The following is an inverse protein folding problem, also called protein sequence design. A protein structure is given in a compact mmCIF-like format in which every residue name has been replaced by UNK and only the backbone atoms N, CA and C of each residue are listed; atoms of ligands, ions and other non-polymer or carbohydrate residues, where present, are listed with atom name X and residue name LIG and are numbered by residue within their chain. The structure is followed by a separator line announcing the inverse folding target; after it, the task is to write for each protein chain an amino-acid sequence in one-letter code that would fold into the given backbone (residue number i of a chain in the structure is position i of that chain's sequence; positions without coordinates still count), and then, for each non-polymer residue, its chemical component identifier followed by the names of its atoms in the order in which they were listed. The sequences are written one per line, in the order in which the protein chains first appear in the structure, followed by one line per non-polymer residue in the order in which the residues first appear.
data_IF_792379786993
#
_entry.id   IF_792379786993
#
_cell.length_a   1.000
_cell.length_b   1.000
_cell.length_c   1.000
_cell.angle_alpha   90.00
_cell.angle_beta   90.00
_cell.angle_gamma   90.00
#
_symmetry.space_group_name_H-M   'P 1'
#
loop_
_entity.id
_entity.type
_entity.pdbx_description
1 polymer ?
#
# COMPACT_ATOMS: atom_id res chain seq x y z
N UNK A 1 14.24 2.56 30.07
CA UNK A 1 13.50 1.70 30.12
C UNK A 1 12.70 1.31 28.78
N UNK A 2 13.07 0.51 28.06
CA UNK A 2 11.85 0.45 26.87
C UNK A 2 11.10 -0.62 27.48
N UNK A 3 9.50 0.28 26.95
CA UNK A 3 8.03 -0.46 27.27
C UNK A 3 8.87 -2.23 26.47
N UNK A 4 8.04 -3.18 26.69
CA UNK A 4 7.95 -4.42 26.13
C UNK A 4 7.29 -4.16 24.95
N UNK A 5 8.36 -4.03 23.79
CA UNK A 5 7.55 -4.03 22.22
C UNK A 5 6.37 -5.24 22.50
N UNK A 6 5.55 -4.68 22.37
CA UNK A 6 4.24 -5.76 22.29
C UNK A 6 4.50 -6.81 20.47
N UNK A 7 5.37 -7.55 20.85
CA UNK A 7 5.81 -8.83 19.81
C UNK A 7 5.15 -9.34 19.04
N UNK A 8 3.29 -9.00 19.29
CA UNK A 8 2.22 -9.93 18.48
C UNK A 8 2.20 -9.00 17.26
N UNK A 9 2.18 -9.33 15.73
CA UNK A 9 1.62 -9.29 14.76
C UNK A 9 0.06 -8.07 14.69
N UNK A 10 -0.18 -7.60 14.17
CA UNK A 10 -1.10 -7.20 13.89
C UNK A 10 -2.17 -7.57 12.71
N UNK A 11 -1.57 -8.15 11.87
CA UNK A 11 -2.11 -8.99 10.89
C UNK A 11 -1.14 -9.93 10.51
N UNK A 12 -1.47 -11.19 10.36
CA UNK A 12 -0.67 -12.58 9.69
C UNK A 12 -1.61 -12.70 8.10
N UNK A 13 -1.15 -12.94 6.81
CA UNK A 13 -1.41 -13.90 5.96
C UNK A 13 -0.51 -15.36 5.79
N UNK A 14 -1.28 -15.92 6.06
CA UNK A 14 -0.29 -17.50 5.80
C UNK A 14 -0.44 -18.63 4.81
N UNK A 15 0.34 -19.14 4.32
CA UNK A 15 0.20 -20.31 2.65
C UNK A 15 -1.07 -19.46 2.00
N UNK A 16 -1.08 -18.26 1.31
CA UNK A 16 -1.78 -17.87 0.42
C UNK A 16 -1.71 -18.44 -0.65
N UNK A 17 -2.53 -19.13 -1.56
CA UNK A 17 -2.66 -19.72 -2.88
C UNK A 17 -3.58 -19.39 -3.90
N UNK A 18 -3.59 -18.72 -4.64
CA UNK A 18 -4.41 -17.93 -5.78
C UNK A 18 -4.27 -18.79 -7.01
N UNK A 19 -5.84 -19.16 -7.58
CA UNK A 19 -5.70 -19.18 -9.08
C UNK A 19 -6.78 -17.84 -9.10
N UNK A 20 -6.00 -18.06 -10.97
CA UNK A 20 -6.85 -17.06 -11.17
C UNK A 20 -6.93 -17.25 -12.65
N UNK A 21 -8.37 -18.21 -13.67
CA UNK A 21 -8.82 -18.41 -15.07
C UNK A 21 -7.52 -19.81 -15.22
N UNK A 22 -7.46 -20.57 -14.39
CA UNK A 22 -7.05 -22.09 -13.94
C UNK A 22 -5.10 -22.07 -13.94
N UNK A 23 -4.61 -20.63 -14.13
CA UNK A 23 -3.21 -20.38 -13.49
C UNK A 23 -3.40 -20.07 -11.82
N UNK A 24 -1.94 -20.83 -11.50
CA UNK A 24 -2.17 -20.54 -9.91
C UNK A 24 -0.85 -18.66 -10.03
N UNK A 25 -1.43 -18.30 -9.30
CA UNK A 25 -0.67 -16.90 -9.54
C UNK A 25 0.49 -16.45 -8.08
N UNK A 26 -0.66 -17.20 -6.90
CA UNK A 26 0.13 -17.08 -5.60
C UNK A 26 0.52 -18.63 -5.41
N UNK A 27 1.43 -18.55 -4.86
CA UNK A 27 1.81 -20.00 -4.42
C UNK A 27 2.59 -19.73 -3.47
N UNK A 28 2.06 -20.15 -1.98
CA UNK A 28 2.27 -20.13 -0.90
C UNK A 28 2.76 -18.88 -0.47
N UNK A 29 2.00 -17.84 -0.47
CA UNK A 29 2.94 -16.59 -0.03
C UNK A 29 2.20 -15.85 1.68
N UNK A 30 3.33 -15.96 2.39
CA UNK A 30 3.31 -15.79 3.78
C UNK A 30 3.48 -14.31 3.70
N UNK A 31 2.74 -13.19 4.87
CA UNK A 31 3.24 -11.93 5.01
C UNK A 31 2.87 -11.49 6.65
N UNK A 32 3.76 -10.77 7.47
CA UNK A 32 3.45 -10.54 8.81
C UNK A 32 3.32 -9.08 8.92
N UNK A 33 2.74 -8.74 9.69
CA UNK A 33 2.90 -7.18 9.66
C UNK A 33 2.98 -6.89 11.43
N UNK A 34 3.65 -5.84 11.86
CA UNK A 34 3.86 -5.71 13.42
C UNK A 34 3.44 -3.96 13.09
N UNK A 35 3.18 -3.54 14.65
CA UNK A 35 2.85 -1.89 14.51
C UNK A 35 4.16 -1.53 14.11
N UNK A 36 4.30 0.03 12.93
CA UNK A 36 4.93 0.38 12.44
C UNK A 36 5.81 0.17 11.83
N UNK A 37 5.17 -1.59 11.21
CA UNK A 37 6.40 -1.66 9.81
C UNK A 37 5.66 -1.63 8.80
N UNK A 38 6.70 -0.92 7.51
CA UNK A 38 6.66 -0.74 6.43
C UNK A 38 6.85 -1.70 5.39
N UNK A 39 6.32 -2.16 4.83
CA UNK A 39 6.60 -3.96 4.02
C UNK A 39 6.88 -3.13 2.71
N UNK A 40 7.59 -3.37 1.52
CA UNK A 40 7.81 -3.13 0.74
C UNK A 40 7.63 -4.72 -0.75
N UNK A 41 6.78 -4.36 -1.75
CA UNK A 41 6.85 -5.68 -2.46
C UNK A 41 7.23 -5.10 -3.28
N UNK A 42 8.19 -6.06 -4.19
CA UNK A 42 8.86 -5.64 -5.12
C UNK A 42 8.99 -7.22 -6.61
N UNK A 43 9.38 -6.52 -7.59
CA UNK A 43 9.31 -7.80 -8.48
C UNK A 43 8.99 -7.83 -10.20
N UNK A 44 8.78 -8.48 -10.99
CA UNK A 44 8.34 -8.09 -12.32
C UNK A 44 6.90 -8.55 -12.08
N UNK A 45 6.40 -7.51 -13.48
CA UNK A 45 5.23 -7.43 -14.03
C UNK A 45 4.57 -9.26 -13.84
N UNK A 46 2.96 -8.71 -13.54
CA UNK A 46 2.66 -10.60 -13.60
C UNK A 46 2.95 -11.57 -12.16
N UNK A 47 3.96 -11.24 -11.27
CA UNK A 47 4.66 -11.54 -10.14
C UNK A 47 3.82 -12.32 -9.34
N UNK A 48 2.18 -11.34 -9.35
CA UNK A 48 1.43 -12.10 -8.15
C UNK A 48 0.94 -10.69 -7.33
N UNK A 49 1.93 -9.75 -6.79
CA UNK A 49 1.44 -8.75 -5.96
C UNK A 49 0.89 -7.95 -6.26
N UNK A 50 -0.61 -7.74 -7.15
CA UNK A 50 -1.44 -6.75 -7.04
C UNK A 50 -2.75 -8.10 -6.25
N UNK A 51 -1.89 -8.89 -6.55
CA UNK A 51 -3.51 -10.03 -6.29
C UNK A 51 -2.89 -10.16 -4.28
N UNK A 52 -1.70 -10.59 -4.15
CA UNK A 52 -1.56 -10.27 -3.02
C UNK A 52 -2.10 -9.64 -2.12
N UNK A 53 -2.11 -8.28 -2.23
CA UNK A 53 -2.29 -7.49 -1.44
C UNK A 53 -4.22 -7.33 -1.54
N UNK A 54 -4.61 -7.61 -2.56
CA UNK A 54 -6.48 -7.85 -2.77
C UNK A 54 -6.66 -9.63 -1.92
N UNK A 55 -5.94 -10.28 -1.90
CA UNK A 55 -6.05 -11.95 -0.86
C UNK A 55 -5.75 -10.99 0.22
N UNK A 56 -5.05 -9.86 0.83
CA UNK A 56 -4.86 -9.83 2.37
C UNK A 56 -6.24 -9.03 2.61
N UNK A 57 -6.91 -8.18 1.73
CA UNK A 57 -7.97 -7.89 2.10
C UNK A 57 -9.36 -8.04 1.46
N UNK A 58 -9.21 -9.80 1.59
CA UNK A 58 -10.28 -10.42 0.94
C UNK A 58 -11.22 -9.95 0.08
N UNK A 59 -10.86 -8.77 -0.95
CA UNK A 59 -11.14 -8.44 -1.98
C UNK A 59 -11.24 -9.57 -3.04
N UNK A 60 -10.30 -10.51 -3.30
CA UNK A 60 -9.96 -11.56 -3.91
C UNK A 60 -9.78 -12.72 -2.80
N UNK A 61 -10.87 -13.57 -2.71
CA UNK A 61 -10.27 -14.99 -1.78
C UNK A 61 -9.67 -15.53 -1.75
N UNK A 62 -8.72 -16.58 -0.84
CA UNK A 62 -7.65 -17.21 -1.75
C UNK A 62 -8.23 -18.55 -1.58
N UNK A 63 -7.83 -19.51 -2.46
CA UNK A 63 -8.27 -20.95 -2.54
C UNK A 63 -7.61 -21.55 -1.39
N UNK A 64 -5.61 -21.23 -1.16
CA UNK A 64 -5.66 -21.62 0.61
C UNK A 64 -4.91 -20.81 1.34
N UNK A 65 -4.62 -20.80 2.12
CA UNK A 65 -4.42 -20.10 3.41
C UNK A 65 -5.43 -19.31 4.68
N UNK A 66 -4.67 -18.63 5.33
CA UNK A 66 -5.44 -18.30 6.58
C UNK A 66 -5.05 -16.61 6.71
N UNK A 67 -5.61 -15.62 7.08
CA UNK A 67 -5.63 -14.66 7.41
C UNK A 67 -5.96 -14.21 9.23
N UNK A 68 -5.03 -13.60 10.16
CA UNK A 68 -5.56 -13.12 11.24
C UNK A 68 -4.85 -11.78 11.47
N UNK A 69 -6.34 -11.11 12.21
CA UNK A 69 -6.29 -10.01 12.79
C UNK A 69 -5.76 -9.79 14.28
N UNK A 70 -4.53 -9.59 14.38
CA UNK A 70 -3.76 -9.99 16.43
C UNK A 70 -4.29 -11.30 16.23
N UNK A 71 -4.72 -11.73 17.16
CA UNK A 71 -4.93 -13.42 17.62
C UNK A 71 -6.17 -14.16 17.14
N UNK A 72 -7.03 -13.09 16.06
CA UNK A 72 -8.38 -13.63 15.92
C UNK A 72 -7.66 -14.09 13.84
N UNK A 73 -8.15 -15.45 13.72
CA UNK A 73 -8.59 -15.92 12.56
C UNK A 73 -9.65 -15.64 11.86
N UNK A 74 -9.60 -14.66 11.19
CA UNK A 74 -10.83 -14.49 9.89
C UNK A 74 -10.88 -15.43 9.12
N UNK A 75 -12.53 -15.81 9.05
CA UNK A 75 -13.31 -16.72 8.62
C UNK A 75 -14.06 -15.98 7.95
N UNK A 76 -13.29 -16.70 6.29
CA UNK A 76 -13.82 -16.07 4.80
C UNK A 76 -15.51 -16.45 4.45
N UNK A 77 -16.04 -17.61 5.02
CA UNK A 77 -17.29 -17.63 4.70
C UNK A 77 -18.16 -16.48 5.69
N UNK A 78 -17.72 -16.03 6.78
CA UNK A 78 -18.53 -14.58 7.62
C UNK A 78 -18.32 -13.32 6.94
N UNK A 79 -19.35 -13.04 6.39
CA UNK A 79 -20.02 -11.58 5.88
C UNK A 79 -19.38 -10.33 7.27
N UNK A 80 -19.24 -10.51 8.68
CA UNK A 80 -19.40 -9.86 9.03
C UNK A 80 -17.43 -9.65 9.74
N UNK A 81 -16.84 -10.98 9.11
CA UNK A 81 -15.98 -10.79 9.93
C UNK A 81 -14.63 -10.27 8.58
N UNK A 82 -15.34 -10.51 7.29
CA UNK A 82 -14.90 -9.50 6.06
C UNK A 82 -15.37 -8.51 5.90
N UNK A 83 -16.42 -8.09 6.63
CA UNK A 83 -16.53 -5.73 6.83
C UNK A 83 -15.52 -5.75 7.94
N UNK A 84 -15.43 -6.49 9.35
CA UNK A 84 -14.71 -5.60 10.26
C UNK A 84 -12.84 -5.93 9.86
N UNK A 85 -12.34 -7.02 8.95
CA UNK A 85 -11.64 -7.00 8.16
C UNK A 85 -10.94 -5.66 7.19
N UNK A 86 -12.07 -5.21 6.21
CA UNK A 86 -11.99 -3.92 5.14
C UNK A 86 -11.95 -3.01 6.02
N UNK A 87 -12.53 -2.96 7.31
CA UNK A 87 -12.34 -1.77 8.06
C UNK A 87 -11.40 -1.60 8.46
N UNK A 88 -10.31 -2.28 8.86
CA UNK A 88 -9.37 -2.58 9.52
C UNK A 88 -8.08 -2.39 8.84
N UNK A 89 -8.28 -2.96 7.88
CA UNK A 89 -7.27 -2.87 6.71
C UNK A 89 -7.48 -1.94 5.56
N UNK A 90 -7.34 -0.70 5.35
CA UNK A 90 -7.57 0.24 4.45
C UNK A 90 -6.95 -0.02 2.58
N UNK A 91 -7.47 0.18 1.43
CA UNK A 91 -6.84 -0.43 0.53
C UNK A 91 -6.87 0.93 -0.62
N UNK A 92 -5.13 1.29 -1.34
CA UNK A 92 -5.22 2.33 -1.75
C UNK A 92 -5.04 1.32 -3.33
N UNK A 93 -5.65 2.31 -4.19
CA UNK A 93 -5.24 1.41 -5.47
C UNK A 93 -4.59 1.89 -6.35
N UNK A 94 -3.86 1.59 -7.46
CA UNK A 94 -3.62 2.61 -8.39
C UNK A 94 -4.24 3.35 -9.75
N UNK A 95 -5.83 3.07 -9.57
CA UNK A 95 -6.54 3.91 -9.93
C UNK A 95 -7.36 4.12 -8.34
N UNK A 96 -7.61 5.95 -8.79
CA UNK A 96 -8.00 6.28 -7.65
C UNK A 96 -9.40 5.79 -7.19
N UNK A 97 -10.03 5.62 -8.30
CA UNK A 97 -11.42 4.56 -7.86
C UNK A 97 -12.45 5.76 -6.68
N UNK A 98 -12.32 7.10 -7.59
CA UNK A 98 -13.04 8.06 -6.89
C UNK A 98 -14.58 8.27 -7.52
N UNK A 99 -15.59 8.37 -6.61
CA UNK A 99 -17.15 8.46 -7.31
C UNK A 99 -16.96 9.85 -8.14
N UNK A 100 -17.14 10.41 -9.12
CA UNK A 100 -16.86 11.37 -10.14
C UNK A 100 -18.50 11.99 -9.64
N UNK A 101 -19.57 11.79 -9.09
CA UNK A 101 -20.90 12.23 -8.57
C UNK A 101 -20.55 12.97 -7.49
N UNK A 102 -19.48 12.87 -6.57
CA UNK A 102 -19.13 13.06 -5.33
C UNK A 102 -18.08 14.47 -5.40
N UNK A 103 -18.15 15.46 -4.63
CA UNK A 103 -17.11 16.14 -4.53
C UNK A 103 -16.02 15.33 -3.16
N UNK A 104 -14.45 15.39 -3.35
CA UNK A 104 -13.64 15.22 -2.44
C UNK A 104 -14.21 15.15 -1.04
N UNK A 105 -14.83 16.09 -0.15
CA UNK A 105 -15.87 15.92 1.03
C UNK A 105 -16.23 14.54 1.16
N UNK A 106 -17.33 14.10 0.07
CA UNK A 106 -18.25 13.45 0.18
C UNK A 106 -17.38 11.91 0.01
N UNK A 107 -16.60 12.31 -1.10
CA UNK A 107 -15.61 10.48 -1.61
C UNK A 107 -15.20 9.77 0.33
N UNK A 108 -14.90 11.07 0.52
CA UNK A 108 -13.95 10.39 1.86
C UNK A 108 -15.00 10.26 3.43
N UNK A 109 -16.37 10.92 2.81
CA UNK A 109 -17.41 10.85 4.29
C UNK A 109 -18.45 9.70 4.16
N UNK A 110 -18.66 9.39 2.65
CA UNK A 110 -19.03 7.67 2.36
C UNK A 110 -19.42 7.01 3.21
N UNK A 111 -18.11 6.19 3.24
CA UNK A 111 -17.94 5.09 4.00
C UNK A 111 -18.10 5.52 5.79
N UNK A 112 -17.42 6.49 6.44
CA UNK A 112 -17.97 6.97 7.48
C UNK A 112 -19.76 6.95 7.63
N UNK A 113 -20.34 7.65 6.74
CA UNK A 113 -22.10 7.42 6.86
C UNK A 113 -22.57 6.07 6.74
N UNK A 114 -21.82 5.38 5.82
CA UNK A 114 -22.90 4.03 5.48
C UNK A 114 -22.20 3.05 6.17
N UNK A 115 -20.96 3.18 6.70
CA UNK A 115 -20.26 1.72 7.47
C UNK A 115 -20.27 2.17 8.87
N UNK A 116 -19.98 3.09 9.39
CA UNK A 116 -19.54 3.43 10.55
C UNK A 116 -21.12 4.36 11.44
N UNK A 117 -22.08 4.50 10.14
CA UNK A 117 -23.18 5.15 10.25
C UNK A 117 -22.96 6.33 11.15
N UNK A 118 -21.76 6.96 10.76
CA UNK A 118 -22.15 8.63 11.39
C UNK A 118 -22.49 9.49 10.93
N UNK A 119 -23.60 10.75 11.25
CA UNK A 119 -24.54 11.67 10.95
C UNK A 119 -24.00 12.44 10.08
N UNK A 120 -24.62 13.45 8.56
CA UNK A 120 -23.70 13.74 7.89
C UNK A 120 -22.83 14.83 8.04
N UNK A 121 -23.08 15.47 9.40
CA UNK A 121 -22.39 16.60 9.47
C UNK A 121 -20.97 16.39 10.74
N UNK A 122 -20.99 14.76 10.99
CA UNK A 122 -19.64 14.66 11.79
C UNK A 122 -18.93 13.57 10.38
N UNK A 123 -19.62 13.20 9.78
CA UNK A 123 -18.86 12.96 8.61
C UNK A 123 -17.71 13.22 7.56
N UNK A 124 -18.47 14.74 7.56
CA UNK A 124 -18.40 15.83 6.60
C UNK A 124 -16.78 16.31 7.81
N UNK A 125 -16.91 16.90 8.60
CA UNK A 125 -15.82 17.25 9.68
C UNK A 125 -14.65 16.23 9.87
N UNK A 126 -14.76 14.85 10.16
CA UNK A 126 -14.21 13.53 9.72
C UNK A 126 -13.19 13.88 8.22
N UNK A 127 -13.92 14.26 7.35
CA UNK A 127 -13.48 14.36 6.25
C UNK A 127 -12.67 15.62 5.61
N UNK A 128 -13.10 16.64 6.29
CA UNK A 128 -12.51 17.50 6.48
C UNK A 128 -10.83 17.72 6.85
N UNK A 129 -10.72 16.93 8.01
CA UNK A 129 -9.64 16.67 8.90
C UNK A 129 -8.61 15.91 8.14
N UNK A 130 -9.04 14.79 6.93
CA UNK A 130 -8.38 14.05 6.35
C UNK A 130 -7.52 14.81 5.55
N UNK A 131 -8.95 15.71 4.72
CA UNK A 131 -8.21 16.34 3.41
C UNK A 131 -7.29 17.42 3.63
N UNK A 132 -7.50 18.17 5.05
CA UNK A 132 -6.25 18.91 5.90
C UNK A 132 -4.96 18.34 5.53
N UNK A 133 -5.15 16.88 6.29
CA UNK A 133 -3.77 15.79 6.48
C UNK A 133 -3.23 15.36 5.31
N UNK A 134 -3.81 15.28 4.48
CA UNK A 134 -3.34 15.31 3.02
C UNK A 134 -3.08 16.33 2.06
N UNK A 135 -3.05 17.35 2.46
CA UNK A 135 -3.08 18.94 2.19
C UNK A 135 -3.84 18.91 1.16
N UNK A 136 -5.20 18.94 1.27
CA UNK A 136 -6.10 18.86 0.33
C UNK A 136 -7.46 19.91 0.88
N UNK A 137 -7.13 20.60 2.33
CA UNK A 137 -8.24 21.45 3.11
C UNK A 137 -9.31 22.68 2.00
N UNK A 138 -8.35 23.38 1.04
CA UNK A 138 -9.41 24.19 0.30
C UNK A 138 -10.07 23.46 -0.58
N UNK A 139 -9.43 22.12 -1.10
CA UNK A 139 -9.93 21.41 -2.35
C UNK A 139 -11.45 20.64 -1.78
N UNK A 140 -11.88 20.70 -0.55
CA UNK A 140 -13.24 19.98 -0.12
C UNK A 140 -14.03 19.79 -0.85
N UNK A 141 -14.53 20.71 -1.65
CA UNK A 141 -16.08 20.85 -2.62
C UNK A 141 -15.26 20.55 -3.80
N UNK A 142 -14.15 19.98 -4.50
CA UNK A 142 -13.92 20.30 -5.59
C UNK A 142 -14.64 18.88 -6.03
N UNK A 143 -14.70 18.34 -7.15
CA UNK A 143 -15.02 17.24 -7.64
C UNK A 143 -13.77 16.68 -8.57
N UNK A 144 -13.74 15.26 -9.01
CA UNK A 144 -12.83 14.77 -9.33
C UNK A 144 -12.46 15.22 -11.03
N UNK A 145 -13.21 15.45 -11.88
CA UNK A 145 -13.10 16.54 -12.63
C UNK A 145 -12.04 17.26 -12.67
N UNK A 146 -11.81 18.13 -11.43
CA UNK A 146 -11.49 19.59 -11.02
C UNK A 146 -10.26 19.27 -10.36
N UNK A 147 -10.03 17.94 -10.41
CA UNK A 147 -8.74 17.42 -9.50
C UNK A 147 -7.48 17.01 -10.38
N UNK A 148 -6.20 16.99 -10.06
CA UNK A 148 -5.21 17.13 -10.73
C UNK A 148 -5.00 15.30 -10.51
N UNK A 149 -4.47 14.65 -10.63
CA UNK A 149 -4.18 13.07 -10.71
C UNK A 149 -3.07 12.78 -9.14
N UNK A 150 -2.47 13.13 -8.89
CA UNK A 150 -2.26 13.65 -7.49
C UNK A 150 -3.00 13.79 -6.58
N UNK A 151 -3.76 15.13 -7.13
CA UNK A 151 -4.79 15.27 -5.71
C UNK A 151 -5.51 14.45 -5.59
N UNK A 152 -6.11 13.88 -6.59
CA UNK A 152 -7.17 12.15 -6.88
C UNK A 152 -6.55 11.29 -5.51
N UNK A 153 -5.27 10.97 -6.04
CA UNK A 153 -4.66 10.16 -5.13
C UNK A 153 -4.59 10.46 -3.62
N UNK A 154 -4.47 11.25 -3.33
CA UNK A 154 -4.49 12.23 -2.35
C UNK A 154 -5.85 12.07 -1.59
N UNK A 155 -7.17 12.41 -2.24
CA UNK A 155 -8.53 12.03 -1.53
C UNK A 155 -9.10 10.84 -1.67
N UNK A 156 -7.95 9.48 -2.14
CA UNK A 156 -8.04 8.34 -2.00
C UNK A 156 -7.64 8.03 -0.78
N UNK A 157 -6.60 8.66 -0.41
CA UNK A 157 -5.53 8.69 0.91
C UNK A 157 -6.09 8.92 1.96
N UNK A 158 -7.11 10.10 2.06
CA UNK A 158 -7.75 10.84 3.44
C UNK A 158 -8.67 9.52 3.11
N UNK A 159 -9.57 9.39 2.32
CA UNK A 159 -10.72 8.39 2.13
C UNK A 159 -10.58 7.08 2.78
N UNK A 160 -9.47 6.44 2.66
CA UNK A 160 -8.76 5.29 3.23
C UNK A 160 -8.36 5.59 4.79
N UNK A 161 -7.66 6.51 5.27
CA UNK A 161 -7.37 7.24 6.84
C UNK A 161 -8.82 7.95 7.58
N UNK A 162 -9.45 8.12 6.72
CA UNK A 162 -11.12 8.47 7.43
C UNK A 162 -11.33 7.20 8.19
N UNK A 163 -11.32 5.99 7.78
CA UNK A 163 -11.97 4.98 8.25
C UNK A 163 -10.86 4.14 9.43
N UNK A 164 -9.73 4.86 10.23
CA UNK A 164 -9.00 4.83 11.17
C UNK A 164 -8.52 3.18 11.02
N UNK A 165 -7.43 3.00 9.66
CA UNK A 165 -6.97 1.65 9.93
C UNK A 165 -5.96 1.07 10.07
N UNK A 166 -6.18 0.44 10.84
CA UNK A 166 -5.20 -0.32 11.90
C UNK A 166 -3.54 -0.76 10.70
N UNK A 167 -3.96 -0.67 8.59
CA UNK A 167 -2.95 -1.12 7.97
C UNK A 167 -3.71 -0.68 6.65
N UNK A 168 -2.41 -0.04 6.27
CA UNK A 168 -2.91 0.04 4.92
C UNK A 168 -2.05 -0.32 4.18
N UNK A 169 -2.47 -0.73 3.01
CA UNK A 169 -2.56 -1.62 1.50
C UNK A 169 -2.09 -0.48 0.09
N UNK A 170 -1.30 -0.42 0.03
CA UNK A 170 -1.01 0.55 -1.68
C UNK A 170 -0.11 -0.43 -2.40
N UNK A 171 -1.18 -0.32 -3.72
CA UNK A 171 -0.98 -0.61 -5.15
C UNK A 171 -0.54 0.03 -5.93
N UNK A 172 0.62 0.15 -5.99
CA UNK A 172 1.59 1.50 -7.13
C UNK A 172 0.54 2.57 -7.12
N UNK A 173 0.28 3.27 -6.07
CA UNK A 173 -0.21 4.35 -5.29
C UNK A 173 0.14 5.80 -6.44
N UNK A 174 1.47 5.77 -7.40
CA UNK A 174 1.81 6.66 -8.13
C UNK A 174 2.19 6.40 -9.98
N UNK A 175 1.70 5.48 -9.97
CA UNK A 175 1.76 4.65 -11.53
C UNK A 175 1.08 5.43 -12.31
N UNK A 176 -0.29 5.52 -12.10
CA UNK A 176 -1.26 6.69 -12.71
C UNK A 176 -0.72 8.19 -13.02
N UNK A 177 0.52 8.19 -12.33
CA UNK A 177 0.65 9.87 -12.13
C UNK A 177 1.78 10.25 -13.28
N UNK A 178 1.22 11.49 -13.64
CA UNK A 178 2.55 12.06 -13.85
C UNK A 178 3.93 12.00 -13.10
N UNK A 179 4.91 12.23 -13.77
CA UNK A 179 6.52 12.38 -13.44
C UNK A 179 6.41 13.71 -12.16
N UNK A 180 5.88 14.75 -12.38
CA UNK A 180 5.95 15.97 -11.72
C UNK A 180 5.18 15.83 -10.57
N UNK A 181 4.07 14.81 -10.56
CA UNK A 181 3.09 14.78 -9.23
C UNK A 181 3.68 13.74 -8.49
N UNK A 182 4.05 12.80 -8.93
CA UNK A 182 4.65 11.38 -7.94
C UNK A 182 5.15 12.28 -6.50
N UNK A 183 6.31 13.23 -6.59
CA UNK A 183 6.49 13.69 -5.60
C UNK A 183 5.52 14.31 -4.16
N UNK A 184 4.36 14.87 -4.61
CA UNK A 184 3.06 15.05 -3.92
C UNK A 184 2.75 13.82 -3.08
N UNK A 185 2.50 12.65 -3.51
CA UNK A 185 1.96 11.51 -3.14
C UNK A 185 2.77 10.93 -2.17
N UNK A 186 4.15 10.98 -2.89
CA UNK A 186 4.84 10.19 -2.12
C UNK A 186 5.67 10.53 -0.88
N UNK A 187 5.43 12.04 -0.68
CA UNK A 187 5.61 12.80 0.52
C UNK A 187 4.54 12.22 1.89
N UNK A 188 3.25 12.51 1.27
CA UNK A 188 2.03 12.11 2.28
C UNK A 188 2.37 10.78 2.65
N UNK A 189 2.53 9.69 1.33
CA UNK A 189 3.02 8.62 2.24
C UNK A 189 4.22 8.55 2.85
N UNK A 190 5.18 9.04 3.06
CA UNK A 190 6.32 9.23 3.49
C UNK A 190 6.03 9.71 5.49
N UNK A 191 5.36 10.78 5.31
CA UNK A 191 4.90 11.52 6.53
C UNK A 191 3.98 10.29 7.08
N UNK A 192 2.92 9.54 6.46
CA UNK A 192 1.87 8.29 7.57
C UNK A 192 3.26 7.03 7.84
N UNK A 193 4.17 7.11 7.49
CA UNK A 193 5.16 5.98 7.24
C UNK A 193 6.15 6.64 8.86
N UNK A 194 6.50 7.71 8.85
CA UNK A 194 7.02 8.26 10.15
C UNK A 194 6.18 8.49 10.99
N UNK A 195 5.07 8.81 10.65
CA UNK A 195 3.95 8.58 12.22
C UNK A 195 3.64 7.65 12.84
N UNK A 196 4.51 6.31 12.13
CA UNK A 196 4.10 5.26 12.66
C UNK A 196 2.79 3.69 11.91
N UNK A 197 2.14 4.48 10.79
CA UNK A 197 1.27 3.47 10.17
C UNK A 197 1.57 2.95 9.36
N UNK A 198 1.48 1.15 10.07
CA UNK A 198 1.79 0.14 9.25
C UNK A 198 1.49 0.37 7.68
N UNK A 199 2.60 -0.05 6.76
CA UNK A 199 1.40 -0.48 5.48
C UNK A 199 2.20 -1.69 4.68
N UNK A 200 2.03 -2.16 3.49
CA UNK A 200 2.05 -3.12 3.04
C UNK A 200 2.38 -2.27 1.73
N UNK A 201 3.12 -2.26 0.99
CA UNK A 201 3.03 -1.09 -0.85
C UNK A 201 3.91 -2.16 -1.72
N UNK A 202 2.93 -1.93 -2.99
CA UNK A 202 3.61 -2.05 -4.15
C UNK A 202 4.13 -1.13 -4.92
N UNK A 203 5.04 -0.95 -5.09
CA UNK A 203 5.77 0.11 -5.82
C UNK A 203 6.93 -0.17 -6.93
N UNK A 204 7.28 0.88 -7.85
CA UNK A 204 8.33 0.88 -8.50
C UNK A 204 9.64 1.68 -8.15
N UNK A 205 9.09 2.60 -7.19
CA UNK A 205 9.86 3.44 -6.90
C UNK A 205 11.13 3.44 -5.90
N UNK A 206 12.23 2.70 -6.46
CA UNK A 206 13.01 1.94 -5.74
C UNK A 206 13.74 3.06 -4.56
N UNK A 207 13.78 4.02 -4.71
CA UNK A 207 14.38 5.02 -4.08
C UNK A 207 13.59 5.55 -2.85
N UNK A 208 12.34 5.54 -3.30
CA UNK A 208 11.43 5.50 -2.19
C UNK A 208 11.59 4.16 -0.83
N UNK A 209 10.98 3.25 -1.80
CA UNK A 209 11.33 2.02 -0.91
C UNK A 209 12.50 2.10 -0.28
N UNK A 210 14.06 2.29 -0.57
CA UNK A 210 14.87 2.42 -0.02
C UNK A 210 14.69 3.15 1.71
N UNK A 211 14.37 4.28 1.23
CA UNK A 211 13.85 5.48 2.62
C UNK A 211 13.17 5.04 3.08
N UNK A 212 11.47 4.28 3.16
CA UNK A 212 10.59 4.35 3.60
C UNK A 212 10.41 2.54 4.46
N UNK A 213 10.49 1.64 3.63
CA UNK A 213 10.75 0.37 4.06
C UNK A 213 11.31 -0.08 5.31
N UNK A 214 10.59 -0.63 6.01
CA UNK A 214 11.56 -1.88 7.81
C UNK A 214 11.94 -2.70 6.42
N UNK A 215 10.99 -3.25 5.77
CA UNK A 215 11.51 -4.80 4.92
C UNK A 215 11.16 -4.80 3.44
N UNK A 216 11.76 -5.61 2.82
CA UNK A 216 11.52 -5.70 1.46
C UNK A 216 11.20 -7.04 1.17
N UNK A 217 10.12 -7.32 -0.01
CA UNK A 217 9.76 -8.70 -0.26
C UNK A 217 9.49 -8.80 -1.60
N UNK A 218 10.67 -9.84 -2.29
CA UNK A 218 10.88 -9.81 -3.84
C UNK A 218 9.75 -11.13 -3.94
N UNK A 219 8.79 -11.09 -5.16
CA UNK A 219 8.08 -11.43 -5.69
C UNK A 219 8.51 -12.05 -6.94
N UNK A 220 8.70 -13.33 -7.19
CA UNK A 220 8.74 -13.97 -8.47
C UNK A 220 7.85 -15.07 -8.71
N UNK A 221 7.37 -15.18 -9.97
CA UNK A 221 6.56 -16.57 -10.44
C UNK A 221 5.20 -17.16 -8.69
N UNK A 222 4.67 -15.94 -8.36
CA UNK A 222 4.03 -16.19 -7.38
C UNK A 222 4.72 -16.16 -6.56
N UNK A 223 5.34 -16.58 -5.72
CA UNK A 223 6.10 -16.93 -4.79
C UNK A 223 6.87 -15.69 -4.01
N UNK A 224 7.11 -15.44 -2.98
CA UNK A 224 8.07 -14.21 -2.24
C UNK A 224 9.53 -15.10 -1.70
N UNK A 225 10.13 -14.93 -3.07
CA UNK A 225 11.57 -15.89 -2.93
C UNK A 225 12.73 -15.15 -2.69
N UNK A 226 12.66 -14.05 -1.96
CA UNK A 226 14.20 -12.86 -0.92
C UNK A 226 13.11 -12.07 -0.32
N UNK A 227 13.45 -11.72 0.50
CA UNK A 227 13.08 -10.83 2.11
C UNK A 227 14.26 -10.75 3.16
N UNK A 228 14.05 -9.52 3.61
CA UNK A 228 14.88 -8.57 3.93
C UNK A 228 14.98 -7.29 4.65
N UNK A 229 15.92 -6.51 5.38
CA UNK A 229 16.14 -5.34 5.09
C UNK A 229 16.43 -4.26 4.04
N UNK A 230 15.55 -3.38 3.46
CA UNK A 230 16.43 -2.92 2.17
C UNK A 230 18.18 -2.42 2.06
N UNK A 231 18.55 -2.41 3.39
CA UNK A 231 20.33 -2.05 2.93
C UNK A 231 20.92 -3.65 2.93
N UNK A 232 19.90 -4.52 2.95
CA UNK A 232 20.56 -6.28 2.71
C UNK A 232 20.45 -6.15 1.32
N UNK A 233 19.48 -6.04 0.64
CA UNK A 233 18.19 -6.41 -0.59
C UNK A 233 19.18 -5.46 -1.82
N UNK A 234 19.31 -4.44 -1.55
CA UNK A 234 19.34 -3.35 -2.30
C UNK A 234 20.89 -2.67 -2.26
N UNK A 235 21.56 -3.05 -1.44
CA UNK A 235 23.30 -3.19 -1.48
C UNK A 235 23.72 -3.05 -2.95
N UNK A 236 24.71 -2.13 -3.32
CA UNK A 236 25.41 -2.06 -4.34
C UNK A 236 26.53 -3.70 -3.86
N UNK A 237 26.41 -4.36 -5.14
CA UNK A 237 27.10 -5.69 -5.46
C UNK A 237 26.41 -6.60 -4.84
N UNK A 238 25.21 -6.60 -3.78
CA UNK A 238 24.72 -7.80 -3.34
C UNK A 238 24.30 -8.55 -4.66
N UNK A 239 24.72 -9.69 -4.19
CA UNK A 239 24.12 -11.15 -5.24
C UNK A 239 22.91 -11.65 -4.98
N UNK A 240 21.95 -10.72 -5.24
CA UNK A 240 20.29 -11.34 -4.66
C UNK A 240 19.34 -10.73 -5.96
N UNK A 241 18.77 -11.87 -6.22
CA UNK A 241 17.42 -11.57 -7.43
C UNK A 241 16.81 -10.31 -7.39
N UNK A 242 16.81 -9.69 -6.07
CA UNK A 242 16.46 -8.19 -5.78
C UNK A 242 17.21 -7.40 -6.54
N UNK A 243 18.58 -7.21 -5.94
CA UNK A 243 19.46 -6.63 -6.98
C UNK A 243 20.00 -6.74 -8.06
N UNK A 244 19.38 -8.20 -8.62
CA UNK A 244 19.37 -7.97 -10.40
C UNK A 244 18.10 -7.65 -10.93
N UNK A 245 17.25 -7.29 -10.08
CA UNK A 245 15.83 -6.65 -10.97
C UNK A 245 15.84 -5.25 -10.72
N UNK A 246 16.65 -4.61 -9.35
CA UNK A 246 16.64 -3.07 -9.81
C UNK A 246 17.75 -2.55 -10.69
N UNK A 247 18.61 -3.23 -11.01
CA UNK A 247 19.63 -2.68 -11.67
C UNK A 247 19.29 -3.03 -13.12
N UNK A 248 18.24 -4.14 -13.45
CA UNK A 248 17.89 -4.06 -14.64
C UNK A 248 16.20 -2.41 -14.77
N UNK A 249 16.47 -2.94 -14.18
CA UNK A 249 15.01 -1.54 -13.77
C UNK A 249 15.77 -0.14 -13.86
N UNK A 250 17.04 0.26 -13.46
CA UNK A 250 17.48 1.24 -13.86
C UNK A 250 18.40 1.72 -15.33
N UNK A 251 18.55 0.59 -15.33
CA UNK A 251 19.17 0.40 -16.71
C UNK A 251 18.23 0.30 -18.14
N UNK A 252 16.92 0.33 -18.07
CA UNK A 252 15.31 0.08 -18.63
C UNK A 252 15.03 2.03 -18.97
N UNK A 253 15.22 2.86 -17.18
CA UNK A 253 14.80 3.85 -17.26
C UNK A 253 15.69 5.56 -17.89
N UNK A 254 16.69 4.69 -18.67
CA UNK A 254 17.90 5.43 -18.95
C UNK A 254 18.75 6.80 -18.32
N UNK A 255 18.91 6.61 -16.88
CA UNK A 255 19.91 7.41 -15.93
C UNK A 255 20.88 6.35 -15.50
N UNK A 256 21.95 6.94 -16.91
CA UNK A 256 23.08 6.79 -16.85
C UNK A 256 23.80 7.77 -16.50
N UNK A 257 25.18 6.74 -14.95
CA UNK A 257 25.65 7.62 -13.94
C UNK A 257 26.59 8.80 -15.06
N UNK A 258 26.62 10.02 -14.12
CA UNK A 258 27.68 10.95 -15.23
C UNK A 258 28.74 10.55 -14.69
N UNK A 259 29.53 10.37 -16.22
CA UNK A 259 30.73 10.69 -16.37
C UNK A 259 31.69 9.94 -15.43
N UNK A 260 32.50 9.76 -14.25
CA UNK A 260 34.02 10.04 -13.85
C UNK A 260 34.88 10.57 -14.83
N UNK A 261 34.39 12.08 -15.08
CA UNK A 261 35.65 12.58 -15.41
C UNK A 261 37.40 12.59 -15.03
N UNK A 262 38.00 11.75 -16.10
CA UNK A 262 39.12 11.28 -16.17
C UNK A 262 40.08 12.58 -15.76
N UNK A 263 40.24 12.90 -14.39
CA UNK A 263 41.81 13.83 -14.82
C UNK A 263 42.92 13.51 -14.97
N UNK A 264 43.39 14.28 -15.52
CA UNK A 264 44.68 14.04 -16.32
C UNK A 264 45.14 15.16 -15.60
#
# INVERSE_FOLDING_TARGET
MNAPQNDTPILRAEHFTKFLTGRKILDDCSISMRPGDVKVLIGPSGAGKSTFLQCINCLLEPDQGEIWLGDHRVDFKNTKELYDLRQRVGMIFQEFNLFDHLSAENNVALALRKVRGLSKADAIERAHVELARVGLADKARLYPAQLSGGQKQRVAIARALAMDPTILLLDEPTSALDPELVGEVLTVIRDLAAHGMPMIMVTHQMEFARAVATEILFMEGGKVIEQGAPEELLAPGAQTRTQDFCTRLHDLCGESEPDAEVRN
#
